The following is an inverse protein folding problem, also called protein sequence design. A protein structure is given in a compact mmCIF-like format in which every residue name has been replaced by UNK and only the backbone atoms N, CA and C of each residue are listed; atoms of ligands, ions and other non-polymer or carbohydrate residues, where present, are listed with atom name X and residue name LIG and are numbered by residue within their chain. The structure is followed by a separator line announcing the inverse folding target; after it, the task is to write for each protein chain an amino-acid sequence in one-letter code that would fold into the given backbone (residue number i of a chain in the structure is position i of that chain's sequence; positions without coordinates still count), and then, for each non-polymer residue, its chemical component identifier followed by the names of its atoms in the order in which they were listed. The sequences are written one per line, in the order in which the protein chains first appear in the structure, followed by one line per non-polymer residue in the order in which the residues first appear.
data_IF_862686841159
#
_entry.id   IF_862686841159
#
_cell.length_a   1.000
_cell.length_b   1.000
_cell.length_c   1.000
_cell.angle_alpha   90.00
_cell.angle_beta   90.00
_cell.angle_gamma   90.00
#
_symmetry.space_group_name_H-M   'P 1'
#
loop_
_entity.id
_entity.type
_entity.pdbx_description
1 polymer ?
#
# COMPACT_ATOMS: atom_id res chain seq x y z
N UNK A 1 -12.95 21.06 14.70
CA UNK A 1 -13.20 22.45 13.62
C UNK A 1 -14.76 22.66 13.93
N UNK A 2 -15.46 21.89 13.33
CA UNK A 2 -16.86 22.02 13.46
C UNK A 2 -17.05 22.74 14.83
N UNK A 3 -16.85 21.90 16.34
CA UNK A 3 -17.43 22.22 17.32
C UNK A 3 -16.59 23.96 17.96
N UNK A 4 -15.65 24.29 16.80
CA UNK A 4 -15.02 25.72 16.84
C UNK A 4 -15.61 26.57 15.71
N UNK A 5 -16.79 26.49 15.08
CA UNK A 5 -16.81 27.44 14.30
C UNK A 5 -15.82 27.55 13.25
N UNK A 6 -14.94 26.81 12.52
CA UNK A 6 -13.73 27.16 12.37
C UNK A 6 -13.97 26.31 10.46
N UNK A 7 -14.21 26.90 9.69
CA UNK A 7 -13.95 26.37 7.92
C UNK A 7 -12.56 26.14 8.19
N UNK A 8 -11.89 25.15 7.64
CA UNK A 8 -10.97 24.77 7.17
C UNK A 8 -10.95 23.70 5.96
N UNK A 9 -10.33 23.71 4.85
CA UNK A 9 -9.92 23.22 3.89
C UNK A 9 -9.70 21.36 3.65
N UNK A 10 -10.63 21.13 2.97
CA UNK A 10 -10.13 19.60 3.06
C UNK A 10 -8.96 18.67 2.94
N UNK A 11 -8.55 19.27 2.03
CA UNK A 11 -6.62 19.25 1.52
C UNK A 11 -5.99 18.95 3.05
N UNK A 12 -6.27 20.42 4.02
CA UNK A 12 -5.86 20.68 4.93
C UNK A 12 -6.12 19.73 6.30
N UNK A 13 -7.16 19.42 6.58
CA UNK A 13 -7.97 18.80 7.37
C UNK A 13 -7.05 17.14 6.88
N UNK A 14 -6.88 16.81 5.81
CA UNK A 14 -6.09 15.61 5.31
C UNK A 14 -5.11 15.40 5.84
N UNK A 15 -4.17 16.38 5.52
CA UNK A 15 -2.84 17.06 5.84
C UNK A 15 -2.44 16.62 7.16
N UNK A 16 -3.49 17.43 7.81
CA UNK A 16 -3.30 17.11 9.38
C UNK A 16 -4.19 15.99 10.07
N UNK A 17 -4.94 15.63 9.72
CA UNK A 17 -5.16 13.76 10.40
C UNK A 17 -4.13 12.73 9.78
N UNK A 18 -3.37 13.20 8.53
CA UNK A 18 -2.18 12.00 8.47
C UNK A 18 -0.83 12.61 9.68
N UNK A 19 -0.63 13.39 9.83
CA UNK A 19 -0.14 13.59 10.66
C UNK A 19 -0.20 13.12 12.95
N UNK A 20 -1.51 13.49 12.56
CA UNK A 20 -2.04 13.11 13.87
C UNK A 20 -2.28 11.11 14.27
N UNK A 21 -2.12 10.63 13.36
CA UNK A 21 -2.12 9.12 13.30
C UNK A 21 -1.10 8.81 13.88
N UNK A 22 0.23 9.45 13.15
CA UNK A 22 1.26 9.06 13.86
C UNK A 22 2.33 9.11 15.17
N UNK A 23 0.43 9.72 16.04
CA UNK A 23 1.20 10.10 17.53
C UNK A 23 0.79 9.11 18.13
N UNK A 24 0.27 8.14 17.16
CA UNK A 24 -0.23 6.53 18.21
C UNK A 24 0.82 5.79 17.51
N UNK A 25 2.13 5.83 17.22
CA UNK A 25 3.40 5.21 16.90
C UNK A 25 3.53 4.37 15.73
N UNK A 26 2.39 4.78 14.73
CA UNK A 26 2.78 4.54 13.91
C UNK A 26 3.11 5.16 12.53
N UNK A 27 3.91 5.17 12.10
CA UNK A 27 4.37 5.99 10.92
C UNK A 27 3.62 5.38 9.40
N UNK A 28 2.47 5.99 9.40
CA UNK A 28 1.70 6.09 8.44
C UNK A 28 1.85 7.33 7.30
N UNK A 29 1.17 6.72 6.55
CA UNK A 29 1.21 7.87 5.34
C UNK A 29 -0.28 8.24 5.11
N UNK A 30 -0.58 9.86 4.10
CA UNK A 30 -2.23 10.26 4.18
C UNK A 30 -2.78 9.57 2.95
N UNK A 31 -2.68 8.40 2.85
CA UNK A 31 -3.71 7.60 1.63
C UNK A 31 -4.95 8.04 2.58
N UNK A 32 -4.98 6.97 3.53
CA UNK A 32 -6.08 6.75 3.98
C UNK A 32 -7.43 7.85 4.70
N UNK A 33 -6.43 8.90 5.43
CA UNK A 33 -6.76 10.15 5.51
C UNK A 33 -7.36 11.10 4.29
N UNK A 34 -6.37 10.59 3.40
CA UNK A 34 -7.12 11.80 2.06
C UNK A 34 -8.33 11.05 1.58
N UNK A 35 -8.99 9.77 1.51
CA UNK A 35 -9.93 9.19 0.88
C UNK A 35 -10.72 9.31 2.00
N UNK A 36 -10.56 9.28 2.95
CA UNK A 36 -11.28 9.53 3.68
C UNK A 36 -12.58 10.93 3.98
N UNK A 37 -11.67 12.07 3.49
CA UNK A 37 -12.04 13.00 3.53
C UNK A 37 -12.66 13.77 1.97
N UNK A 38 -11.71 13.38 1.22
CA UNK A 38 -11.76 13.33 -0.40
C UNK A 38 -12.68 12.76 -1.33
N UNK A 39 -13.24 11.59 -0.96
CA UNK A 39 -13.74 11.09 -1.76
C UNK A 39 -14.98 11.51 -2.59
N UNK A 40 -15.41 10.94 -3.41
CA UNK A 40 -16.99 11.51 -4.45
C UNK A 40 -17.13 10.25 -4.94
N UNK A 41 -18.83 10.28 -4.53
CA UNK A 41 -19.35 9.24 -4.91
C UNK A 41 -19.66 8.98 -6.45
N UNK A 42 -19.15 7.83 -6.63
CA UNK A 42 -19.31 7.13 -7.67
C UNK A 42 -17.99 7.29 -8.38
N UNK A 43 -17.16 7.99 -8.16
CA UNK A 43 -15.23 7.92 -8.20
C UNK A 43 -14.35 7.21 -7.49
N UNK A 44 -13.52 6.46 -7.94
CA UNK A 44 -12.04 6.16 -7.01
C UNK A 44 -11.60 7.25 -7.41
N UNK A 45 -10.49 7.70 -6.50
CA UNK A 45 -9.27 8.92 -6.74
C UNK A 45 -8.08 8.39 -6.47
N UNK A 46 -7.22 8.81 -7.87
CA UNK A 46 -5.84 8.85 -7.54
C UNK A 46 -5.33 10.01 -6.28
N UNK A 47 -4.76 9.49 -5.86
CA UNK A 47 -4.11 10.57 -4.71
C UNK A 47 -2.72 11.00 -4.96
N UNK A 48 -2.08 11.79 -5.20
CA UNK A 48 -0.90 12.69 -5.12
C UNK A 48 -0.88 13.11 -3.97
N UNK A 49 0.64 12.91 -3.54
CA UNK A 49 1.17 13.46 -2.24
C UNK A 49 2.08 14.44 -2.35
N UNK A 50 2.55 15.37 -1.40
CA UNK A 50 3.65 16.71 -1.84
C UNK A 50 3.21 17.47 -2.99
N UNK A 51 2.07 18.06 -2.73
CA UNK A 51 0.77 18.31 -2.49
C UNK A 51 0.03 17.43 -1.76
N UNK A 52 -0.87 17.40 -1.27
CA UNK A 52 -1.49 16.52 -1.35
C UNK A 52 -3.51 16.83 -2.76
N UNK A 53 -3.47 15.98 -3.28
CA UNK A 53 -4.15 15.97 -4.63
C UNK A 53 -4.78 14.71 -4.82
N UNK A 54 -6.18 14.85 -5.16
CA UNK A 54 -7.20 13.62 -5.60
C UNK A 54 -7.46 14.02 -7.12
N UNK A 55 -7.63 13.31 -7.89
CA UNK A 55 -7.93 13.22 -9.50
C UNK A 55 -9.19 12.07 -8.81
N UNK A 56 -10.35 12.37 -9.70
CA UNK A 56 -11.40 11.25 -10.18
C UNK A 56 -10.34 10.48 -11.26
N UNK A 57 -11.34 9.41 -10.98
CA UNK A 57 -10.90 8.20 -11.57
C UNK A 57 -12.23 6.99 -11.93
N UNK A 58 -12.94 7.28 -12.85
CA UNK A 58 -14.45 6.71 -12.98
C UNK A 58 -13.66 4.69 -13.69
N UNK A 59 -14.28 4.82 -12.86
CA UNK A 59 -13.72 3.07 -12.78
C UNK A 59 -14.84 2.54 -14.02
N UNK A 60 -14.36 1.03 -14.56
CA UNK A 60 -15.23 0.91 -16.14
C UNK A 60 -16.41 -0.07 -15.61
N UNK A 61 -17.21 0.30 -16.58
CA UNK A 61 -18.74 -0.85 -16.41
C UNK A 61 -18.30 -2.07 -16.21
N UNK A 62 -19.23 -3.01 -15.76
CA UNK A 62 -19.89 -3.89 -15.60
C UNK A 62 -18.69 -5.20 -14.79
N UNK A 63 -18.02 -4.09 -13.72
CA UNK A 63 -17.41 -4.59 -12.56
C UNK A 63 -17.71 -4.14 -11.40
N UNK A 64 -17.62 -4.72 -10.76
CA UNK A 64 -17.40 -4.54 -8.87
C UNK A 64 -16.70 -4.99 -8.03
N UNK A 65 -16.17 -4.31 -7.39
CA UNK A 65 -15.49 -4.76 -6.14
C UNK A 65 -16.23 -5.30 -4.58
N UNK A 66 -15.49 -6.77 -4.72
CA UNK A 66 -16.02 -7.42 -3.33
C UNK A 66 -14.98 -7.28 -2.40
N UNK A 67 -15.15 -6.71 -0.81
CA UNK A 67 -14.37 -6.71 -0.03
C UNK A 67 -14.91 -8.12 1.01
N UNK A 68 -13.69 -8.67 1.25
CA UNK A 68 -13.88 -10.09 1.88
C UNK A 68 -12.57 -10.03 3.04
N UNK A 69 -13.18 -10.49 4.01
CA UNK A 69 -11.78 -9.93 5.45
C UNK A 69 -11.83 -11.34 5.93
N UNK A 70 -10.38 -11.34 5.73
CA UNK A 70 -9.30 -12.75 5.98
C UNK A 70 -9.59 -13.66 7.69
N UNK A 71 -10.50 -12.77 8.86
CA UNK A 71 -10.11 -12.70 9.80
C UNK A 71 -8.95 -12.79 10.71
N UNK A 72 -7.78 -12.56 10.57
CA UNK A 72 -6.51 -12.53 11.03
C UNK A 72 -6.12 -11.19 11.27
N UNK A 73 -5.98 -10.96 12.43
CA UNK A 73 -5.79 -10.35 13.91
C UNK A 73 -4.32 -9.58 13.08
N UNK A 74 -4.89 -8.54 12.30
CA UNK A 74 -3.47 -7.37 12.88
C UNK A 74 -3.29 -6.60 13.54
N UNK A 75 -2.31 -6.16 15.18
CA UNK A 75 -2.46 -5.92 15.56
C UNK A 75 -1.42 -4.47 15.06
N UNK A 76 -1.34 -3.78 14.12
CA UNK A 76 -0.53 -2.86 13.42
C UNK A 76 0.05 -1.79 14.24
N UNK A 77 -0.23 -1.75 15.39
CA UNK A 77 0.41 -0.69 16.43
C UNK A 77 1.32 -1.52 17.44
N UNK A 78 1.07 -2.57 17.39
CA UNK A 78 2.15 -3.56 18.41
C UNK A 78 3.05 -4.28 17.76
N UNK A 79 2.96 -4.73 16.46
CA UNK A 79 3.48 -5.31 15.86
C UNK A 79 4.77 -3.76 14.97
N UNK A 80 4.16 -3.19 15.15
CA UNK A 80 4.79 -1.96 14.17
C UNK A 80 6.01 -1.74 13.88
N UNK A 81 7.28 -1.99 15.03
CA UNK A 81 8.35 -2.04 15.00
C UNK A 81 8.91 -3.46 14.28
N UNK A 82 8.43 -4.99 14.03
CA UNK A 82 8.70 -5.97 13.21
C UNK A 82 8.06 -6.06 11.76
N UNK A 83 6.91 -5.05 11.89
CA UNK A 83 5.90 -5.37 10.28
C UNK A 83 6.02 -3.20 9.61
N UNK A 84 5.15 -2.98 10.16
CA UNK A 84 4.79 -1.90 9.33
C UNK A 84 6.03 -0.77 9.46
N UNK A 85 6.52 -0.14 10.45
CA UNK A 85 7.25 0.79 10.41
C UNK A 85 8.37 0.11 10.19
N UNK A 86 9.35 -0.97 10.60
CA UNK A 86 9.91 -1.67 9.82
C UNK A 86 10.11 -1.37 8.20
N UNK A 87 9.44 -1.81 7.38
CA UNK A 87 9.11 -1.27 5.83
C UNK A 87 9.36 0.23 6.04
N UNK A 88 8.84 0.85 6.50
CA UNK A 88 9.21 2.56 6.52
C UNK A 88 10.68 3.03 6.92
N UNK A 89 11.19 2.43 7.69
CA UNK A 89 12.54 2.53 8.16
C UNK A 89 13.30 1.89 6.80
N UNK A 90 13.15 0.59 6.15
CA UNK A 90 13.75 -0.23 5.63
C UNK A 90 13.32 0.74 3.80
N UNK A 91 12.49 1.71 3.82
CA UNK A 91 12.46 2.03 2.33
C UNK A 91 13.31 3.19 2.96
N UNK A 92 13.01 4.18 3.92
CA UNK A 92 14.29 5.77 4.39
C UNK A 92 15.35 4.77 4.17
N UNK A 93 15.64 4.05 4.54
CA UNK A 93 17.35 3.48 4.64
C UNK A 93 17.48 3.45 2.87
N UNK A 94 16.22 3.09 2.29
CA UNK A 94 17.36 2.36 1.12
C UNK A 94 17.19 3.46 -0.07
N UNK A 95 16.14 4.96 0.24
CA UNK A 95 16.26 5.92 -0.72
C UNK A 95 17.33 6.66 -0.03
N UNK A 96 18.21 6.44 1.62
CA UNK A 96 19.41 7.38 1.33
C UNK A 96 20.43 6.69 0.78
N UNK A 97 20.76 5.25 0.84
CA UNK A 97 21.48 4.18 0.28
C UNK A 97 21.65 4.47 -1.04
N UNK A 98 20.72 4.31 -2.23
CA UNK A 98 20.35 4.68 -3.73
C UNK A 98 21.01 5.96 -3.57
N UNK A 99 20.94 7.42 -2.90
CA UNK A 99 21.05 8.37 -3.43
C UNK A 99 22.78 9.00 -3.64
N UNK A 100 23.31 7.90 -2.23
CA UNK A 100 24.78 7.93 -2.23
C UNK A 100 25.31 6.97 -3.55
N UNK A 101 24.36 5.85 -3.68
CA UNK A 101 25.26 5.09 -4.80
C UNK A 101 24.67 6.12 -6.05
N UNK A 102 24.23 6.86 -6.25
CA UNK A 102 24.02 7.32 -7.48
C UNK A 102 24.66 8.51 -7.41
N UNK A 103 25.40 9.48 -6.57
CA UNK A 103 26.35 10.13 -6.36
C UNK A 103 26.23 11.33 -5.70
N UNK A 104 25.02 10.76 -4.89
CA UNK A 104 25.06 11.98 -3.54
C UNK A 104 26.00 12.05 -2.14
N UNK A 105 26.76 13.21 -1.94
CA UNK A 105 27.37 13.03 -0.18
C UNK A 105 26.60 12.25 0.72
N UNK A 106 27.10 11.22 1.08
CA UNK A 106 26.62 10.94 2.93
C UNK A 106 25.56 11.76 3.51
N UNK A 107 26.14 13.27 4.05
CA UNK A 107 25.32 13.62 4.81
C UNK A 107 24.72 14.59 3.83
N UNK A 108 24.65 14.77 2.66
CA UNK A 108 23.75 15.83 1.80
C UNK A 108 21.77 14.24 1.53
N UNK A 109 22.43 13.42 1.16
CA UNK A 109 21.59 12.51 1.60
C UNK A 109 20.83 11.92 2.63
N UNK A 110 21.39 12.06 3.61
CA UNK A 110 20.61 11.68 4.90
C UNK A 110 19.83 13.27 5.35
N UNK A 111 19.90 14.42 5.07
CA UNK A 111 19.63 15.41 5.29
C UNK A 111 18.15 15.98 4.67
N UNK A 112 18.09 15.33 3.17
CA UNK A 112 17.22 15.86 2.12
C UNK A 112 16.48 14.76 1.61
N UNK A 113 17.21 13.47 1.53
CA UNK A 113 15.88 12.82 1.02
C UNK A 113 15.19 12.16 2.20
N UNK A 114 13.97 12.03 1.84
CA UNK A 114 12.63 11.49 2.71
C UNK A 114 12.46 9.80 2.06
N UNK A 115 12.29 10.38 1.32
CA UNK A 115 11.26 8.65 0.26
C UNK A 115 11.88 8.61 -0.81
N UNK A 116 11.84 7.02 -1.46
CA UNK A 116 11.92 6.37 -2.54
C UNK A 116 11.19 7.43 -3.77
N UNK A 117 10.93 8.32 -3.71
CA UNK A 117 10.18 8.99 -4.67
C UNK A 117 11.35 10.28 -4.80
N UNK A 118 12.34 10.66 -3.90
CA UNK A 118 13.22 11.73 -3.73
C UNK A 118 13.70 11.10 -4.75
N UNK A 119 14.19 10.30 -4.71
CA UNK A 119 15.10 9.11 -5.45
C UNK A 119 15.13 8.96 -6.97
N UNK A 120 14.21 8.86 -7.26
CA UNK A 120 13.44 8.26 -7.93
C UNK A 120 13.91 8.61 -9.50
N UNK A 121 13.99 10.29 -9.73
CA UNK A 121 14.37 10.82 -10.60
C UNK A 121 16.03 10.42 -11.19
N UNK A 122 16.69 10.34 -9.99
CA UNK A 122 17.90 9.60 -10.24
C UNK A 122 18.14 8.09 -10.76
N UNK A 123 17.39 7.49 -9.80
CA UNK A 123 17.08 6.31 -10.90
C UNK A 123 16.76 6.26 -11.83
N UNK A 124 15.88 6.80 -12.39
CA UNK A 124 15.74 6.74 -13.59
C UNK A 124 15.91 7.35 -15.02
N UNK A 125 16.75 8.25 -13.99
CA UNK A 125 18.19 9.15 -15.05
C UNK A 125 19.65 8.25 -15.42
N UNK A 126 19.59 7.25 -14.06
CA UNK A 126 20.55 6.38 -14.35
C UNK A 126 20.24 5.66 -15.50
N UNK A 127 19.12 4.49 -15.69
CA UNK A 127 18.58 3.87 -16.07
C UNK A 127 18.24 4.08 -17.64
N UNK A 128 18.04 5.33 -18.00
CA UNK A 128 17.83 6.26 -19.14
C UNK A 128 19.13 5.60 -19.75
N UNK A 129 20.45 6.20 -19.05
CA UNK A 129 21.71 6.20 -19.78
C UNK A 129 22.23 4.58 -20.01
N UNK A 130 21.84 4.12 -18.92
CA UNK A 130 21.55 2.09 -19.30
C UNK A 130 20.61 1.94 -20.59
N UNK A 131 20.04 2.37 -21.23
CA UNK A 131 18.85 2.29 -21.71
C UNK A 131 17.80 1.46 -21.52
N UNK A 132 17.49 1.88 -20.46
CA UNK A 132 15.83 1.25 -19.68
C UNK A 132 15.73 2.75 -18.89
N UNK A 133 13.78 2.56 -19.28
CA UNK A 133 13.10 3.78 -18.36
C UNK A 133 12.78 3.01 -17.04
N UNK A 134 13.26 2.31 -16.59
CA UNK A 134 12.66 1.17 -15.43
C UNK A 134 13.64 1.88 -14.35
N UNK A 135 12.53 2.40 -13.40
CA UNK A 135 13.94 3.18 -11.84
C UNK A 135 14.32 1.71 -11.47
N UNK A 136 13.54 0.22 -11.21
CA UNK A 136 14.08 -0.96 -10.48
C UNK A 136 15.23 -1.45 -11.74
N UNK A 137 15.53 -0.53 -12.48
CA UNK A 137 17.23 -0.94 -13.69
C UNK A 137 18.39 -0.57 -12.32
N UNK A 138 18.02 1.12 -11.51
CA UNK A 138 19.58 1.50 -10.33
C UNK A 138 19.22 0.33 -9.37
N UNK A 139 17.91 -0.04 -8.91
CA UNK A 139 17.42 -0.74 -7.59
C UNK A 139 18.80 -2.18 -7.98
N UNK A 140 18.68 -2.76 -9.46
CA UNK A 140 18.94 -4.08 -9.28
C UNK A 140 20.74 -4.04 -9.62
N UNK A 141 21.41 -2.82 -9.84
CA UNK A 141 22.36 -2.43 -10.32
C UNK A 141 23.54 -2.07 -8.87
N UNK A 142 22.54 -1.18 -7.76
CA UNK A 142 23.08 -0.88 -6.58
C UNK A 142 23.07 -1.54 -5.40
N UNK A 143 21.67 -2.40 -5.27
CA UNK A 143 21.22 -2.35 -4.51
C UNK A 143 21.43 -4.28 -4.32
N UNK A 144 22.69 -5.33 -3.51
CA UNK A 144 22.38 -6.76 -2.97
C UNK A 144 21.30 -7.13 -2.73
N UNK A 145 20.35 -8.50 -3.23
CA UNK A 145 19.33 -9.22 -3.14
C UNK A 145 19.27 -9.23 -1.62
N UNK A 146 20.49 -9.91 -1.06
CA UNK A 146 20.83 -10.17 0.33
C UNK A 146 20.42 -9.24 1.35
N UNK A 147 19.76 -9.27 2.98
CA UNK A 147 19.54 -8.35 3.61
C UNK A 147 20.79 -7.60 4.23
N UNK A 148 20.50 -6.63 4.42
CA UNK A 148 22.10 -5.31 5.05
C UNK A 148 21.93 -5.20 6.56
N UNK A 149 22.63 -5.58 7.02
CA UNK A 149 23.22 -5.38 8.43
C UNK A 149 23.39 -3.89 8.97
N UNK A 150 22.90 -3.24 9.97
CA UNK A 150 23.06 -1.83 9.93
C UNK A 150 24.07 -1.28 10.05
N UNK A 151 25.61 -2.76 10.75
CA UNK A 151 26.55 -2.13 9.71
C UNK A 151 27.08 -1.92 8.36
N UNK A 152 26.43 -3.18 7.57
CA UNK A 152 26.29 -2.38 6.06
C UNK A 152 25.69 -1.10 5.68
N UNK A 153 25.09 -0.81 6.39
CA UNK A 153 24.35 0.49 5.92
C UNK A 153 25.12 1.87 6.76
N UNK A 154 25.62 1.47 7.76
CA UNK A 154 26.81 2.85 8.73
C UNK A 154 27.75 2.51 7.46
N UNK A 155 28.42 2.14 6.77
CA UNK A 155 29.48 1.91 6.17
C UNK A 155 29.53 2.65 4.95
N UNK A 156 27.94 2.87 4.35
CA UNK A 156 27.80 3.33 3.55
C UNK A 156 27.25 4.89 3.53
N UNK A 157 26.61 4.89 4.44
CA UNK A 157 26.21 6.86 5.16
C UNK A 157 27.03 6.65 6.13
N UNK A 158 28.12 6.03 6.12
CA UNK A 158 29.27 7.26 7.14
C UNK A 158 28.57 7.84 8.58
N UNK A 159 27.62 7.17 8.99
CA UNK A 159 26.58 7.62 10.14
C UNK A 159 26.29 6.70 10.84
N UNK A 160 25.85 6.64 12.00
CA UNK A 160 25.30 5.86 13.30
C UNK A 160 23.59 6.17 12.45
N UNK A 161 23.01 4.47 12.50
CA UNK A 161 21.63 4.63 12.01
C UNK A 161 21.07 5.29 13.39
N UNK A 162 21.30 5.32 14.37
CA UNK A 162 20.78 5.87 15.75
C UNK A 162 20.92 7.74 15.40
N UNK A 163 21.83 7.71 14.99
CA UNK A 163 21.68 9.24 14.42
C UNK A 163 21.20 9.96 13.26
N UNK A 164 21.14 9.06 12.24
CA UNK A 164 19.59 9.65 11.89
C UNK A 164 18.32 9.12 11.65
N UNK A 165 17.93 8.17 12.84
CA UNK A 165 16.59 8.22 13.08
C UNK A 165 16.94 9.03 14.68
N UNK A 166 17.88 9.77 15.03
CA UNK A 166 17.31 10.69 16.54
C UNK A 166 15.98 10.96 16.80
N UNK A 167 15.47 11.95 15.84
CA UNK A 167 14.18 12.33 16.59
C UNK A 167 13.38 11.78 16.19
N UNK A 168 12.70 10.45 15.80
CA UNK A 168 11.82 9.35 15.83
C UNK A 168 11.62 8.14 16.75
N UNK A 169 11.10 7.82 18.11
CA UNK A 169 11.18 6.98 18.72
C UNK A 169 10.68 5.84 18.01
N UNK A 170 9.81 6.01 17.16
CA UNK A 170 9.02 5.08 16.31
C UNK A 170 9.97 4.25 15.58
N UNK A 171 11.29 4.94 14.71
CA UNK A 171 12.37 4.08 13.84
C UNK A 171 13.31 3.74 15.27
N UNK A 172 13.57 4.27 16.59
CA UNK A 172 14.18 3.48 17.39
C UNK A 172 14.06 2.33 17.46
N UNK A 173 13.01 2.53 17.97
CA UNK A 173 11.85 0.95 18.44
C UNK A 173 12.04 -0.32 17.05
N UNK A 174 12.46 0.61 15.70
CA UNK A 174 12.63 -0.54 15.06
C UNK A 174 14.24 -1.20 15.37
N UNK A 175 14.86 0.21 14.95
CA UNK A 175 16.59 -0.78 14.92
C UNK A 175 16.53 -1.42 16.25
N UNK A 176 15.64 -1.52 17.32
CA UNK A 176 16.22 -2.15 18.35
C UNK A 176 15.49 -3.43 17.85
N UNK A 177 14.67 -3.51 17.07
CA UNK A 177 13.78 -5.29 16.92
C UNK A 177 14.59 -5.81 15.77
N UNK A 178 15.27 -4.80 14.64
CA UNK A 178 15.57 -5.42 13.73
C UNK A 178 17.19 -5.71 13.29
N UNK A 179 16.99 -7.02 12.88
CA UNK A 179 18.25 -7.53 12.80
C UNK A 179 19.23 -7.15 11.45
N UNK A 180 18.34 -7.10 10.41
CA UNK A 180 18.70 -6.95 8.88
C UNK A 180 17.53 -6.31 7.79
N UNK A 181 17.65 -5.56 6.76
CA UNK A 181 16.89 -4.94 6.05
C UNK A 181 17.12 -4.97 4.75
N UNK A 182 15.62 -5.19 4.21
CA UNK A 182 15.71 -5.92 2.81
C UNK A 182 15.63 -4.73 1.89
N UNK A 183 16.71 -3.64 1.93
CA UNK A 183 16.53 -2.63 0.62
C UNK A 183 16.27 -3.18 -0.53
N UNK A 184 16.14 -3.76 -1.20
CA UNK A 184 16.35 -4.03 -2.84
C UNK A 184 15.12 -4.51 -2.82
N UNK A 185 14.72 -5.45 -2.11
CA UNK A 185 13.20 -5.90 -2.43
C UNK A 185 11.64 -4.94 -1.76
N UNK A 186 12.23 -3.76 -0.81
CA UNK A 186 11.44 -2.79 -0.86
C UNK A 186 11.24 -1.77 -1.95
N UNK A 187 12.90 -1.29 -2.14
CA UNK A 187 12.47 -0.65 -3.36
C UNK A 187 12.06 -0.92 -4.70
N UNK A 188 12.33 -2.46 -5.01
CA UNK A 188 11.86 -3.11 -6.30
C UNK A 188 10.29 -3.26 -6.32
N UNK A 189 9.63 -3.38 -4.51
CA UNK A 189 7.77 -3.15 -4.49
C UNK A 189 7.83 -1.96 -4.89
N UNK A 190 7.80 -0.69 -4.56
CA UNK A 190 7.77 0.53 -4.33
C UNK A 190 7.56 1.12 -5.84
N UNK A 191 8.35 1.23 -6.25
CA UNK A 191 8.58 1.24 -7.67
C UNK A 191 7.89 0.68 -8.72
N UNK A 192 8.08 -0.46 -8.30
CA UNK A 192 6.42 -1.56 -9.34
C UNK A 192 5.09 -0.99 -9.06
N UNK A 193 5.11 -0.65 -7.66
CA UNK A 193 3.61 -0.88 -7.42
C UNK A 193 3.09 1.09 -7.65
N UNK A 194 3.87 1.78 -7.55
CA UNK A 194 3.84 3.16 -8.21
C UNK A 194 3.45 2.98 -9.86
N UNK A 195 4.15 1.88 -10.84
CA UNK A 195 3.91 1.92 -11.92
C UNK A 195 3.09 1.23 -12.28
N UNK A 196 2.75 0.56 -11.50
CA UNK A 196 1.09 -0.28 -11.53
C UNK A 196 -0.12 0.60 -11.36
N UNK A 197 0.06 1.56 -10.15
CA UNK A 197 -0.83 2.93 -10.07
C UNK A 197 -1.30 3.40 -11.10
N UNK A 198 -0.07 3.83 -11.89
CA UNK A 198 -0.41 4.69 -12.75
C UNK A 198 -0.79 4.06 -14.46
N UNK A 199 -0.17 2.39 -14.40
CA UNK A 199 -1.01 1.68 -15.73
C UNK A 199 -2.42 1.19 -15.15
N UNK A 200 -3.29 1.27 -13.87
CA UNK A 200 -4.07 1.18 -13.87
C UNK A 200 -5.41 2.45 -14.27
N UNK A 201 -4.57 3.49 -14.28
CA UNK A 201 -5.39 4.88 -14.29
C UNK A 201 -5.43 4.97 -15.97
N UNK A 202 -3.67 4.90 -16.58
CA UNK A 202 -4.28 4.66 -17.56
C UNK A 202 -4.82 3.77 -18.52
N UNK A 203 -5.01 2.41 -18.00
CA UNK A 203 -5.99 1.39 -18.37
C UNK A 203 -7.30 1.53 -18.43
N UNK A 204 -7.91 2.51 -16.92
CA UNK A 204 -9.02 2.89 -16.96
C UNK A 204 -9.40 4.05 -18.40
N UNK A 205 -8.23 4.93 -18.02
CA UNK A 205 -8.53 5.94 -19.59
C UNK A 205 -8.66 5.71 -21.13
N UNK A 206 -8.18 4.22 -20.88
CA UNK A 206 -8.08 3.90 -22.50
C UNK A 206 -9.09 3.71 -23.48
N UNK A 207 -8.95 3.25 -24.56
CA UNK A 207 -10.23 2.99 -25.69
C UNK A 207 -10.22 1.58 -25.60
N UNK A 208 -9.74 0.68 -24.67
CA UNK A 208 -10.20 -0.55 -24.63
C UNK A 208 -11.55 -0.80 -24.27
N UNK A 209 -12.12 -2.04 -24.64
CA UNK A 209 -13.79 -2.47 -24.30
C UNK A 209 -13.64 -2.68 -22.69
N UNK A 210 -14.62 -2.36 -22.32
CA UNK A 210 -14.84 -2.55 -20.49
C UNK A 210 -14.71 -3.83 -20.35
N UNK A 211 -14.61 -4.86 -20.79
CA UNK A 211 -14.29 -6.03 -20.79
C UNK A 211 -12.79 -6.22 -20.53
N UNK A 212 -12.14 -6.03 -21.87
CA UNK A 212 -10.77 -5.53 -21.85
C UNK A 212 -9.77 -4.90 -20.53
N UNK A 213 -10.44 -3.73 -20.08
CA UNK A 213 -10.24 -2.91 -19.17
C UNK A 213 -10.08 -4.03 -18.10
N UNK A 214 -11.36 -4.24 -17.69
CA UNK A 214 -11.57 -5.30 -16.48
C UNK A 214 -10.41 -6.20 -15.85
N UNK A 215 -9.92 -6.95 -17.49
CA UNK A 215 -9.33 -7.73 -17.47
C UNK A 215 -8.22 -7.46 -17.12
N UNK A 216 -7.63 -6.46 -18.05
CA UNK A 216 -6.01 -5.51 -17.50
C UNK A 216 -6.70 -5.26 -16.11
N UNK A 217 -6.90 -4.49 -15.56
CA UNK A 217 -7.27 -4.40 -13.87
C UNK A 217 -7.17 -5.61 -13.24
N UNK A 218 -7.85 -6.70 -13.45
CA UNK A 218 -7.77 -7.41 -12.66
C UNK A 218 -6.13 -8.16 -12.91
N UNK A 219 -5.06 -8.32 -14.13
CA UNK A 219 -3.84 -8.30 -13.53
C UNK A 219 -3.10 -7.98 -13.12
N UNK A 220 -3.21 -6.46 -13.06
CA UNK A 220 -2.46 -5.33 -12.50
C UNK A 220 -2.56 -5.88 -10.48
N UNK A 221 -3.75 -6.53 -10.48
CA UNK A 221 -4.18 -6.45 -9.11
C UNK A 221 -3.15 -7.38 -8.63
N UNK A 222 -3.53 -8.93 -9.35
CA UNK A 222 -2.89 -9.78 -9.21
C UNK A 222 -1.71 -9.66 -8.83
N UNK A 223 -0.52 -9.54 -9.65
CA UNK A 223 1.08 -8.88 -10.02
C UNK A 223 1.39 -7.89 -8.61
N UNK A 224 0.08 -6.74 -8.24
CA UNK A 224 0.74 -5.94 -6.95
C UNK A 224 0.33 -6.81 -5.35
N UNK A 225 -0.39 -8.02 -5.70
CA UNK A 225 -1.13 -8.93 -4.51
C UNK A 225 0.71 -9.89 -4.66
N UNK A 226 0.86 -10.28 -5.79
CA UNK A 226 2.50 -11.02 -5.64
C UNK A 226 3.15 -10.42 -5.45
N UNK A 227 3.51 -9.37 -5.50
CA UNK A 227 4.85 -7.64 -5.32
C UNK A 227 4.78 -7.83 -3.57
N UNK A 228 3.14 -7.24 -3.17
CA UNK A 228 3.07 -7.35 -1.57
C UNK A 228 3.49 -8.76 -0.55
N UNK A 229 3.20 -10.02 -1.43
CA UNK A 229 3.55 -11.43 -0.31
C UNK A 229 4.94 -11.69 -0.40
N UNK A 230 5.86 -11.41 -1.74
CA UNK A 230 7.10 -11.44 -1.99
C UNK A 230 8.32 -10.91 -2.07
N UNK A 231 7.65 -9.90 -2.30
CA UNK A 231 8.71 -8.28 -2.18
C UNK A 231 8.54 -7.66 -1.12
N UNK A 232 7.61 -7.10 -0.96
CA UNK A 232 7.01 -6.19 0.48
C UNK A 232 6.91 -7.41 2.05
N UNK A 233 6.52 -8.91 1.56
CA UNK A 233 6.46 -9.67 2.35
C UNK A 233 5.05 -8.61 3.62
N UNK A 234 4.64 -8.78 3.39
CA UNK A 234 3.23 -7.94 4.21
C UNK A 234 1.59 -9.01 4.11
N UNK A 235 2.01 -9.75 3.29
CA UNK A 235 0.67 -11.02 3.30
C UNK A 235 0.64 -11.77 4.82
N UNK A 236 0.08 -12.63 4.85
CA UNK A 236 -0.49 -13.80 5.49
C UNK A 236 -1.28 -14.99 4.78
N UNK A 237 -0.59 -16.44 5.72
CA UNK A 237 -1.89 -17.51 5.28
C UNK A 237 -2.95 -17.52 5.12
N UNK A 238 -3.53 -16.71 5.75
CA UNK A 238 -5.32 -16.24 5.22
C UNK A 238 -5.37 -15.59 4.39
N UNK A 239 -4.69 -14.51 4.06
CA UNK A 239 -4.85 -13.48 2.92
C UNK A 239 -4.37 -14.21 1.61
N UNK A 240 -3.46 -15.05 1.64
CA UNK A 240 -2.96 -15.92 0.69
C UNK A 240 -3.91 -16.97 0.32
N UNK A 241 -4.86 -17.65 1.15
CA UNK A 241 -5.85 -18.94 1.30
C UNK A 241 -7.12 -17.84 0.37
N UNK A 242 -7.36 -16.69 0.78
CA UNK A 242 -8.57 -15.94 0.50
C UNK A 242 -8.24 -15.41 -0.70
N UNK A 243 -7.34 -14.93 -1.21
CA UNK A 243 -7.05 -14.53 -2.71
C UNK A 243 -7.24 -16.06 -3.56
N UNK A 244 -6.99 -16.87 -3.19
CA UNK A 244 -6.89 -18.21 -4.45
C UNK A 244 -8.51 -18.45 -3.99
N UNK A 245 -9.04 -18.50 -3.45
CA UNK A 245 -10.60 -18.94 -3.29
C UNK A 245 -11.48 -17.73 -4.35
N UNK A 246 -10.98 -16.39 -3.85
CA UNK A 246 -11.50 -15.44 -4.81
C UNK A 246 -10.95 -15.65 -6.00
N UNK A 247 -9.70 -16.20 -6.38
CA UNK A 247 -9.60 -16.13 -7.74
C UNK A 247 -10.17 -17.74 -8.41
N UNK A 248 -10.06 -18.59 -7.82
CA UNK A 248 -10.63 -19.86 -8.41
C UNK A 248 -12.21 -19.82 -8.43
N UNK A 249 -12.71 -18.49 -7.59
CA UNK A 249 -14.17 -18.53 -7.88
C UNK A 249 -14.74 -16.97 -8.83
N UNK A 250 -13.85 -16.81 -9.99
CA UNK A 250 -13.89 -16.07 -10.99
C UNK A 250 -13.77 -14.69 -10.68
N UNK A 251 -13.12 -14.16 -9.65
CA UNK A 251 -12.22 -12.58 -9.41
C UNK A 251 -11.28 -12.48 -10.53
N UNK A 252 -11.01 -11.49 -11.23
CA UNK A 252 -10.61 -11.34 -12.53
C UNK A 252 -8.66 -10.66 -11.62
N UNK A 253 -9.05 -10.43 -10.50
CA UNK A 253 -8.00 -9.82 -9.75
C UNK A 253 -8.08 -9.83 -8.20
N UNK A 254 -7.56 -10.62 -7.67
CA UNK A 254 -7.58 -9.98 -5.94
C UNK A 254 -5.98 -10.07 -5.36
N UNK A 255 -6.40 -9.17 -4.56
CA UNK A 255 -4.92 -8.65 -3.95
C UNK A 255 -5.54 -8.52 -1.88
N UNK A 256 -4.14 -8.26 -1.31
CA UNK A 256 -4.45 -7.87 -0.09
C UNK A 256 -4.68 -6.16 -0.20
N UNK A 257 -5.73 -5.66 0.90
CA UNK A 257 -5.95 -4.07 1.04
C UNK A 257 -5.61 -3.42 2.33
N UNK A 258 -4.95 -2.29 2.39
CA UNK A 258 -4.44 -1.41 3.55
C UNK A 258 -3.01 -1.92 3.91
N UNK A 259 -2.63 -2.37 5.29
CA UNK A 259 -1.19 -2.51 5.69
C UNK A 259 -0.55 -4.05 5.25
N UNK A 260 -1.79 -5.11 5.37
CA UNK A 260 -1.47 -6.22 5.26
C UNK A 260 -1.41 -7.15 6.49
N UNK A 261 -0.24 -8.20 6.83
CA UNK A 261 -0.25 -9.06 8.01
C UNK A 261 -1.51 -9.48 8.10
N UNK A 262 -2.73 -9.35 7.88
CA UNK A 262 -4.13 -9.95 8.03
C UNK A 262 -5.20 -8.23 7.45
N UNK A 263 -6.41 -8.58 8.06
CA UNK A 263 -7.12 -7.61 7.59
C UNK A 263 -8.26 -8.34 5.91
N UNK A 264 -8.38 -7.18 5.01
CA UNK A 264 -9.43 -7.44 3.94
C UNK A 264 -8.04 -7.55 2.41
N UNK A 265 -9.14 -8.22 2.03
CA UNK A 265 -8.79 -8.72 0.42
C UNK A 265 -9.90 -7.91 -0.17
N UNK A 266 -9.32 -6.94 -1.57
CA UNK A 266 -10.08 -6.51 -2.91
C UNK A 266 -10.29 -7.45 -3.91
N UNK A 267 -11.27 -7.85 -3.99
CA UNK A 267 -11.68 -8.40 -5.31
C UNK A 267 -12.18 -8.00 -6.47
N UNK A 268 -11.70 -7.70 -7.57
CA UNK A 268 -12.30 -7.30 -9.14
C UNK A 268 -13.40 -8.80 -9.33
N UNK A 269 -14.58 -8.62 -9.79
CA UNK A 269 -15.49 -9.38 -9.98
C UNK A 269 -16.67 -8.78 -11.38
N UNK A 270 -16.71 -9.65 -12.49
CA UNK A 270 -18.21 -9.31 -13.16
C UNK A 270 -19.41 -8.83 -12.18
N UNK A 271 -20.41 -7.71 -12.64
CA UNK A 271 -21.20 -7.80 -11.54
C UNK A 271 -21.97 -8.41 -11.94
N UNK A 272 -22.07 -9.34 -13.20
CA UNK A 272 -23.05 -10.56 -13.54
C UNK A 272 -22.79 -11.88 -12.48
N UNK A 273 -21.76 -12.20 -12.20
CA UNK A 273 -21.35 -13.19 -10.87
C UNK A 273 -21.01 -12.49 -9.62
N UNK A 274 -21.48 -11.47 -9.17
CA UNK A 274 -21.28 -10.90 -7.75
C UNK A 274 -21.90 -11.85 -6.53
N UNK A 275 -22.88 -12.10 -6.63
CA UNK A 275 -23.60 -12.43 -5.74
C UNK A 275 -23.38 -14.21 -5.23
N UNK A 276 -23.21 -14.71 -6.60
CA UNK A 276 -22.80 -15.84 -7.02
C UNK A 276 -21.13 -16.33 -6.40
N UNK A 277 -20.57 -15.33 -6.64
CA UNK A 277 -18.96 -15.28 -6.12
C UNK A 277 -19.19 -14.95 -4.06
N UNK A 278 -20.00 -13.75 -3.70
CA UNK A 278 -20.14 -14.12 -2.09
C UNK A 278 -20.76 -15.71 -1.80
N UNK A 279 -21.67 -15.91 -2.28
CA UNK A 279 -21.94 -17.16 -1.78
C UNK A 279 -21.14 -18.23 -1.91
N UNK A 280 -19.80 -18.41 -2.87
CA UNK A 280 -18.96 -19.41 -2.98
C UNK A 280 -17.92 -19.08 -1.93
N UNK A 281 -17.35 -17.74 -1.85
CA UNK A 281 -16.65 -17.30 -0.87
C UNK A 281 -17.08 -17.64 0.67
N UNK A 282 -18.89 -17.96 0.98
CA UNK A 282 -19.21 -18.34 2.38
C UNK A 282 -18.54 -19.74 2.64
N UNK A 283 -19.48 -20.45 1.20
CA UNK A 283 -19.48 -21.75 1.16
C UNK A 283 -17.87 -22.61 1.58
N UNK A 284 -16.47 -21.67 0.92
CA UNK A 284 -15.31 -22.33 0.17
C UNK A 284 -14.42 -21.86 1.56
N UNK A 285 -14.70 -20.38 2.04
CA UNK A 285 -14.11 -19.51 3.03
C UNK A 285 -14.60 -19.77 4.70
N UNK A 286 -15.28 -19.11 4.49
CA UNK A 286 -15.87 -19.21 5.82
C UNK A 286 -17.17 -20.33 6.29
N UNK A 287 -17.30 -21.14 5.64
CA UNK A 287 -18.06 -22.16 6.35
C UNK A 287 -17.40 -23.01 7.75
N UNK A 288 -16.53 -23.16 7.36
CA UNK A 288 -15.20 -23.63 8.12
C UNK A 288 -15.04 -23.12 9.60
N UNK A 289 -15.25 -21.69 9.33
CA UNK A 289 -14.87 -20.80 10.45
C UNK A 289 -16.12 -20.43 11.15
N UNK A 290 -17.11 -21.04 10.31
CA UNK A 290 -18.68 -20.35 11.25
C UNK A 290 -18.72 -21.66 12.13
N UNK A 291 -18.54 -22.87 11.62
CA UNK A 291 -18.43 -23.93 11.97
C UNK A 291 -17.42 -24.28 13.07
N UNK A 292 -16.60 -23.46 13.27
CA UNK A 292 -15.38 -23.87 14.60
C UNK A 292 -16.16 -22.78 15.43
N UNK A 293 -17.06 -21.69 14.97
CA UNK A 293 -17.37 -20.85 16.28
C UNK A 293 -16.97 -19.45 16.35
N UNK A 294 -15.81 -19.12 14.87
CA UNK A 294 -14.93 -17.93 14.74
C UNK A 294 -15.81 -16.69 14.54
N UNK A 295 -16.72 -16.90 13.40
CA UNK A 295 -17.56 -15.98 13.42
C UNK A 295 -19.03 -16.44 13.61
N UNK A 296 -20.27 -15.72 14.05
CA UNK A 296 -21.30 -16.35 13.43
C UNK A 296 -21.71 -15.99 11.65
N UNK A 297 -22.52 -16.93 11.26
CA UNK A 297 -23.13 -17.07 10.19
C UNK A 297 -24.13 -15.41 9.85
N UNK A 298 -24.60 -14.94 10.93
CA UNK A 298 -25.68 -13.94 10.86
C UNK A 298 -24.25 -12.85 10.31
N UNK A 299 -23.60 -12.81 11.16
CA UNK A 299 -22.76 -11.55 11.55
C UNK A 299 -21.84 -11.77 9.43
N UNK A 300 -22.28 -12.50 8.25
CA UNK A 300 -20.99 -12.57 7.32
C UNK A 300 -21.16 -11.30 6.69
N UNK A 301 -22.33 -10.82 6.41
CA UNK A 301 -22.34 -9.39 5.54
C UNK A 301 -21.31 -8.33 6.28
N UNK A 302 -20.78 -8.48 7.45
CA UNK A 302 -19.48 -7.72 7.91
C UNK A 302 -18.13 -8.21 7.34
N UNK A 303 -18.13 -9.61 6.70
CA UNK A 303 -16.86 -9.99 6.45
C UNK A 303 -17.00 -9.97 5.33
N UNK A 304 -17.79 -10.16 4.09
CA UNK A 304 -17.89 -9.96 2.91
C UNK A 304 -19.06 -9.43 2.55
N UNK A 305 -19.18 -8.28 1.33
CA UNK A 305 -19.36 -7.54 1.01
C UNK A 305 -19.05 -7.16 -0.68
N UNK A 306 -19.93 -6.79 -1.35
CA UNK A 306 -19.76 -5.61 -2.66
C UNK A 306 -19.64 -4.52 -1.94
N UNK A 307 -18.51 -3.56 -2.92
CA UNK A 307 -18.54 -2.23 -2.23
C UNK A 307 -18.93 -0.96 -3.41
N UNK A 308 -19.45 -0.20 -3.79
CA UNK A 308 -19.14 1.10 -4.72
C UNK A 308 -18.38 2.16 -3.95
N UNK A 309 -17.52 3.24 -4.90
CA UNK A 309 -17.05 4.88 -4.48
C UNK A 309 -18.05 5.18 -3.63
N UNK A 310 -17.83 5.86 -2.27
CA UNK A 310 -18.76 6.62 -1.24
C UNK A 310 -18.33 7.91 -1.28
N UNK A 311 -18.99 8.75 -0.71
CA UNK A 311 -18.77 9.89 -0.06
C UNK A 311 -18.06 10.11 1.07
N UNK A 312 -16.82 11.14 0.61
CA UNK A 312 -16.08 11.20 1.87
C UNK A 312 -16.71 12.28 3.33
N UNK A 313 -16.10 11.99 4.10
CA UNK A 313 -16.31 12.94 5.25
C UNK A 313 -17.31 14.37 5.49
N UNK A 314 -17.94 14.35 5.70
CA UNK A 314 -19.57 15.36 5.87
C UNK A 314 -20.09 15.56 7.53
N UNK A 315 -20.67 16.77 7.68
CA UNK A 315 -21.32 17.16 8.51
C UNK A 315 -22.76 17.00 8.27
N UNK A 316 -23.51 16.53 9.20
CA UNK A 316 -24.90 16.79 9.01
C UNK A 316 -24.99 17.62 10.23
N UNK A 317 -25.97 18.33 9.32
CA UNK A 317 -26.95 19.56 10.26
C UNK A 317 -28.26 19.30 11.04
N UNK A 318 -29.05 18.63 11.99
CA UNK A 318 -30.15 18.57 12.08
C UNK A 318 -31.14 19.35 12.79
#
# INVERSE_FOLDING_TARGET
MAAFGVEVPKKEIAQLTCECEQYIGTQSGGMDQAISIMAKSGFAELIDFNPIRTTDVQLPAGGTFVVAHSLAESLKAITAASNYNNRVVECRLTAIVLAIKLGMKPQEAISKVKTLSDVEGLCVAFACKNGSSDPVFAVKEFLRKEPYTALDIEKITEEKLTSIFANSSSSLDVLNAAKQYKLHQRAAHVYSEAKRVHAFKDTVSSNLSEEDKLKKLGDLMNDSHHSCSVLYECSCPELEELVNVCRNNGALGARLTGAGWGGCVVALVKESIDSQFILNLKEQFYQSRIDRGVINNNDLGLYVFASKPSSGAAKFKF
#
